data_IF_845856921071
#
_entry.id   IF_845856921071
#
_cell.length_a   1.000
_cell.length_b   1.000
_cell.length_c   1.000
_cell.angle_alpha   90.00
_cell.angle_beta   90.00
_cell.angle_gamma   90.00
#
_symmetry.space_group_name_H-M   'P 1'
#
loop_
_entity.id
_entity.type
_entity.pdbx_description
1 polymer ?
#
# COMPACT_ATOMS: atom_id res chain seq x y z
N UNK A 1 11.44 -0.78 -1.54
CA UNK A 1 11.85 -1.18 -0.59
C UNK A 1 10.31 -2.52 -0.46
N UNK A 2 10.76 -3.60 -0.84
CA UNK A 2 10.01 -4.82 -0.11
C UNK A 2 9.85 -5.12 1.14
N UNK A 3 8.72 -5.12 1.72
CA UNK A 3 8.26 -5.66 2.73
C UNK A 3 7.45 -7.06 3.22
N UNK A 4 7.94 -7.81 3.65
CA UNK A 4 7.12 -8.86 4.36
C UNK A 4 5.45 -8.52 4.82
N UNK A 5 4.55 -9.00 4.23
CA UNK A 5 3.67 -9.59 5.00
C UNK A 5 2.61 -10.41 5.82
N UNK A 6 2.07 -10.63 6.53
CA UNK A 6 2.02 -11.73 7.82
C UNK A 6 1.11 -13.16 6.85
N UNK A 7 0.82 -12.70 5.65
CA UNK A 7 0.62 -13.84 4.79
C UNK A 7 1.35 -14.59 4.05
N UNK A 8 2.73 -14.14 4.20
CA UNK A 8 4.07 -14.93 3.91
C UNK A 8 4.34 -14.58 1.68
N UNK A 9 3.30 -13.29 1.68
CA UNK A 9 3.42 -12.18 0.76
C UNK A 9 4.56 -11.56 1.07
N UNK A 10 4.64 -10.84 -0.21
CA UNK A 10 5.67 -9.27 -0.22
C UNK A 10 4.96 -8.16 -0.86
N UNK A 11 4.95 -7.37 -0.25
CA UNK A 11 4.74 -6.11 -1.40
C UNK A 11 5.74 -4.84 -1.86
N UNK A 12 6.05 -4.54 -2.63
CA UNK A 12 7.04 -3.48 -2.89
C UNK A 12 6.42 -1.83 -3.49
N UNK A 13 6.53 -1.10 -3.07
CA UNK A 13 5.89 0.42 -3.54
C UNK A 13 7.43 0.52 -4.38
N UNK A 14 6.61 1.18 -6.03
CA UNK A 14 7.67 1.35 -7.19
C UNK A 14 8.39 2.46 -6.89
N UNK A 15 9.30 3.11 -7.46
CA UNK A 15 10.36 4.03 -7.17
C UNK A 15 9.60 5.19 -7.33
N UNK A 16 8.37 5.27 -8.28
CA UNK A 16 7.80 6.86 -8.39
C UNK A 16 6.42 6.54 -7.96
N UNK A 17 5.98 5.32 -7.00
CA UNK A 17 5.08 5.65 -6.00
C UNK A 17 4.00 5.22 -6.47
N UNK A 18 3.88 5.07 -7.97
CA UNK A 18 2.63 4.82 -8.69
C UNK A 18 2.05 3.29 -8.88
N UNK A 19 2.63 2.61 -8.35
CA UNK A 19 2.09 0.96 -8.46
C UNK A 19 2.61 0.63 -7.35
N UNK A 20 1.73 -0.47 -6.41
CA UNK A 20 2.54 -1.53 -5.45
C UNK A 20 2.39 -2.60 -6.19
N UNK A 21 3.93 -3.38 -6.25
CA UNK A 21 4.12 -4.63 -6.68
C UNK A 21 3.87 -5.57 -5.67
N UNK A 22 3.25 -6.74 -6.01
CA UNK A 22 2.77 -7.61 -5.51
C UNK A 22 3.53 -9.00 -5.40
N UNK A 23 4.12 -9.90 -4.95
CA UNK A 23 5.41 -10.90 -4.57
C UNK A 23 4.48 -12.09 -4.19
N UNK A 24 4.37 -13.80 -4.42
CA UNK A 24 4.28 -14.27 -3.53
C UNK A 24 5.41 -14.60 -2.76
N UNK A 25 4.98 -15.98 -1.71
CA UNK A 25 5.76 -16.81 -0.75
C UNK A 25 7.47 -17.05 -1.37
N UNK A 26 7.33 -16.90 -2.61
CA UNK A 26 8.92 -17.94 -3.67
C UNK A 26 9.21 -16.98 -4.03
N UNK A 27 8.94 -15.81 -3.87
CA UNK A 27 9.35 -14.01 -4.76
C UNK A 27 9.05 -13.55 -5.95
N UNK A 28 8.03 -14.86 -7.04
CA UNK A 28 7.49 -14.36 -7.75
C UNK A 28 7.12 -13.12 -7.86
N UNK A 29 6.42 -12.68 -8.94
CA UNK A 29 6.01 -11.20 -9.06
C UNK A 29 4.20 -11.95 -9.66
N UNK A 30 3.21 -11.25 -8.67
CA UNK A 30 1.92 -12.12 -9.25
C UNK A 30 1.26 -10.56 -9.35
N UNK A 31 0.93 -10.05 -9.37
CA UNK A 31 0.78 -8.85 -9.97
C UNK A 31 1.12 -7.33 -9.08
N UNK A 32 0.21 -6.04 -9.90
CA UNK A 32 0.97 -4.69 -9.16
C UNK A 32 -0.75 -4.37 -9.15
N UNK A 33 -0.73 -2.92 -8.59
CA UNK A 33 -1.74 -2.41 -8.32
C UNK A 33 -1.56 -0.95 -8.39
N UNK A 34 -2.61 -0.40 -9.02
CA UNK A 34 -2.57 1.43 -8.86
C UNK A 34 -3.05 2.26 -7.77
N UNK A 35 -2.65 2.88 -6.92
CA UNK A 35 -3.70 4.02 -6.44
C UNK A 35 -4.77 4.28 -7.08
N UNK A 36 -5.83 4.72 -6.05
CA UNK A 36 -7.43 5.35 -6.89
C UNK A 36 -6.70 6.69 -7.03
N UNK A 37 -7.68 7.47 -8.06
CA UNK A 37 -7.77 8.67 -8.01
C UNK A 37 -6.59 9.66 -7.91
N UNK A 38 -5.44 9.37 -8.95
CA UNK A 38 -4.12 10.22 -9.11
C UNK A 38 -3.41 10.55 -7.94
N UNK A 39 -3.29 9.39 -7.01
CA UNK A 39 -2.50 9.70 -6.02
C UNK A 39 -0.95 8.99 -6.65
N UNK A 40 0.05 8.69 -5.24
CA UNK A 40 0.76 7.32 -5.00
C UNK A 40 1.07 7.22 -3.83
N UNK A 41 1.63 5.61 -3.60
CA UNK A 41 2.02 5.13 -2.72
C UNK A 41 3.36 5.97 -1.64
N UNK A 42 3.85 5.82 -0.72
CA UNK A 42 4.64 6.58 -0.10
C UNK A 42 5.56 5.54 1.14
N UNK A 43 4.88 5.19 1.76
CA UNK A 43 5.16 4.00 2.73
C UNK A 43 4.28 3.65 3.46
N UNK A 44 4.65 1.87 3.92
CA UNK A 44 3.83 1.06 4.98
C UNK A 44 3.96 1.70 6.02
N UNK A 45 2.43 1.54 6.60
CA UNK A 45 2.12 1.56 8.01
C UNK A 45 2.89 0.78 8.83
N UNK A 46 3.47 1.14 10.03
CA UNK A 46 3.93 0.54 11.22
C UNK A 46 3.11 -0.93 11.73
N UNK A 47 1.84 -0.79 11.69
CA UNK A 47 1.09 -1.70 11.88
C UNK A 47 0.04 -2.55 11.20
N UNK A 48 1.32 -2.59 10.02
CA UNK A 48 1.14 -3.39 8.67
C UNK A 48 1.39 -4.76 9.17
N UNK A 49 1.29 -4.94 9.95
CA UNK A 49 1.56 -6.61 11.20
C UNK A 49 0.27 -7.16 10.63
N UNK A 50 -1.01 -7.05 10.93
CA UNK A 50 -2.20 -7.79 10.60
C UNK A 50 -2.93 -7.88 9.48
N UNK A 51 -2.06 -7.70 7.98
CA UNK A 51 -1.91 -8.37 6.83
C UNK A 51 -3.06 -7.16 6.53
N UNK A 52 -2.48 -5.89 6.68
CA UNK A 52 -3.43 -5.05 6.24
C UNK A 52 -2.28 -3.43 5.83
N UNK A 53 -1.84 -3.24 4.33
CA UNK A 53 -1.18 -2.74 3.96
C UNK A 53 -1.01 -2.24 2.78
N UNK A 54 -0.67 -0.57 2.38
CA UNK A 54 -0.02 0.55 2.55
C UNK A 54 -1.15 1.64 3.37
N UNK A 55 -0.41 2.90 4.02
CA UNK A 55 -1.04 4.63 4.09
C UNK A 55 -0.90 4.62 2.40
N UNK A 56 -1.91 5.77 2.54
CA UNK A 56 -1.51 6.28 1.14
C UNK A 56 -1.55 7.90 1.62
N UNK A 57 -0.67 8.36 1.00
CA UNK A 57 -0.99 10.28 0.79
C UNK A 57 -1.20 10.63 -0.54
N UNK A 58 -2.23 11.49 -0.67
CA UNK A 58 -2.97 12.00 -2.15
C UNK A 58 -2.54 13.70 -1.49
N UNK A 59 -2.16 13.99 -3.07
CA UNK A 59 -1.76 15.22 -3.33
C UNK A 59 -0.22 15.91 -2.36
N UNK A 60 0.38 16.38 -3.25
CA UNK A 60 1.62 17.27 -2.79
C UNK A 60 1.16 18.40 -2.07
N UNK A 61 0.19 19.07 -1.97
CA UNK A 61 -0.22 19.77 -0.94
C UNK A 61 -1.17 19.45 -0.17
N UNK A 62 -1.36 18.19 0.40
CA UNK A 62 -2.06 18.03 1.74
C UNK A 62 -0.30 17.22 2.19
N UNK A 63 1.10 17.00 2.08
CA UNK A 63 1.98 17.06 3.10
C UNK A 63 2.13 18.17 3.72
N UNK A 64 1.36 18.87 4.61
CA UNK A 64 1.81 20.17 5.17
C UNK A 64 1.63 19.53 7.23
N UNK A 65 1.36 18.47 7.26
CA UNK A 65 1.11 17.98 9.02
C UNK A 65 2.24 16.31 9.25
N UNK A 66 2.25 15.79 7.90
CA UNK A 66 3.02 14.69 7.98
C UNK A 66 1.76 13.55 8.27
N UNK A 67 0.90 13.61 8.39
CA UNK A 67 -0.10 12.48 8.42
C UNK A 67 -0.87 12.11 7.77
N UNK A 68 -1.55 11.04 7.84
CA UNK A 68 -1.62 10.00 6.26
C UNK A 68 -3.55 10.70 5.98
N UNK A 69 -3.62 10.98 4.81
CA UNK A 69 -5.55 11.85 4.61
C UNK A 69 -6.22 10.37 4.66
N UNK A 70 -5.56 9.09 4.27
CA UNK A 70 -6.23 7.85 3.93
C UNK A 70 -5.82 6.83 3.95
N UNK A 71 -5.92 5.74 4.64
CA UNK A 71 -5.46 4.64 4.46
C UNK A 71 -6.02 3.13 4.13
N UNK A 72 -5.35 2.50 3.55
CA UNK A 72 -5.85 1.26 2.58
C UNK A 72 -5.79 -0.16 2.75
N UNK A 73 -6.99 -0.71 2.78
CA UNK A 73 -6.42 -2.48 3.13
C UNK A 73 -5.89 -3.32 1.90
N UNK A 74 -5.33 -3.88 1.64
CA UNK A 74 -4.99 -4.78 0.43
C UNK A 74 -5.04 -6.32 0.68
N UNK A 75 -5.70 -6.91 -0.50
CA UNK A 75 -6.07 -8.35 -0.59
C UNK A 75 -4.75 -8.87 -1.39
N UNK A 76 -4.15 -9.21 -1.42
CA UNK A 76 -3.29 -9.65 -2.18
C UNK A 76 -3.69 -11.31 -2.90
N UNK A 77 -5.21 -11.65 -2.40
CA UNK A 77 -5.28 -13.02 -3.32
C UNK A 77 -6.33 -12.67 -4.22
N UNK A 78 -6.64 -11.73 -4.00
CA UNK A 78 -7.94 -10.76 -4.63
C UNK A 78 -7.44 -10.14 -5.75
N UNK A 79 -6.28 -9.57 -5.33
CA UNK A 79 -5.81 -8.19 -6.21
C UNK A 79 -6.39 -6.47 -6.00
N UNK A 80 -6.63 -6.84 -4.76
CA UNK A 80 -7.77 -5.66 -4.67
C UNK A 80 -7.26 -4.91 -3.48
N UNK A 81 -7.76 -3.35 -3.56
CA UNK A 81 -7.70 -2.24 -2.53
C UNK A 81 -8.44 -1.61 -2.43
N UNK A 82 -9.03 -1.45 -0.57
CA UNK A 82 -10.09 -1.12 -0.21
C UNK A 82 -9.59 0.32 0.95
N UNK A 83 -10.48 1.57 0.38
CA UNK A 83 -10.46 2.32 1.35
C UNK A 83 -10.65 2.49 2.19
N UNK A 84 -10.22 2.26 3.45
CA UNK A 84 -10.34 2.92 4.88
C UNK A 84 -10.29 4.88 5.12
N UNK A 85 -11.02 4.61 5.82
CA UNK A 85 -11.67 5.95 6.43
C UNK A 85 -10.31 6.16 7.31
N UNK A 86 -9.32 7.35 7.81
CA UNK A 86 -8.22 6.98 8.61
C UNK A 86 -9.38 7.73 9.93
N UNK A 87 -10.34 8.31 9.85
CA UNK A 87 -11.21 9.14 11.01
C UNK A 87 -12.12 8.38 11.83
N UNK A 88 -12.14 6.91 11.47
CA UNK A 88 -13.66 6.33 11.96
C UNK A 88 -12.75 5.12 12.56
#
# INVERSE_FOLDING_TARGET
MRVPLKSGYKAEISRDGRVLILYGPDDSEIGAIEPPEHGDFYHFAYHAVEGECPIVSFAPEHKINGWPDWYYKIDVHQKTIERLNPWR
#
